data_IF_335366587863
#
_entry.id   IF_335366587863
#
_cell.length_a   1.000
_cell.length_b   1.000
_cell.length_c   1.000
_cell.angle_alpha   90.00
_cell.angle_beta   90.00
_cell.angle_gamma   90.00
#
_symmetry.space_group_name_H-M   'P 1'
#
loop_
_entity.id
_entity.type
_entity.pdbx_description
1 polymer ?
#
# COMPACT_ATOMS: atom_id res chain seq x y z
N UNK A 1 -4.50 1.85 -22.20
CA UNK A 1 -4.71 0.26 -21.99
C UNK A 1 -3.42 -0.05 -21.33
N UNK A 2 -3.63 -0.80 -19.83
CA UNK A 2 -2.54 -1.03 -18.77
C UNK A 2 -2.06 -2.23 -19.48
N UNK A 3 -0.16 -2.66 -19.44
CA UNK A 3 0.04 -4.07 -19.74
C UNK A 3 0.81 -4.41 -18.81
N UNK A 4 0.10 -5.30 -17.92
CA UNK A 4 0.53 -6.27 -16.92
C UNK A 4 1.26 -7.38 -17.05
N UNK A 5 2.11 -7.59 -17.09
CA UNK A 5 2.84 -9.23 -17.02
C UNK A 5 3.94 -9.29 -15.78
N UNK A 6 2.76 -10.49 -15.30
CA UNK A 6 3.01 -11.05 -13.82
C UNK A 6 3.49 -11.91 -13.66
N UNK A 7 5.08 -12.58 -13.71
CA UNK A 7 5.65 -13.67 -12.94
C UNK A 7 5.09 -14.12 -11.63
N UNK A 8 4.71 -15.20 -11.69
CA UNK A 8 4.09 -15.58 -10.30
C UNK A 8 5.39 -16.96 -9.46
N UNK A 9 6.57 -16.56 -8.67
CA UNK A 9 7.72 -17.58 -8.39
C UNK A 9 6.66 -18.13 -6.88
N UNK A 10 6.52 -19.29 -7.09
CA UNK A 10 6.59 -19.79 -5.36
C UNK A 10 7.68 -20.87 -4.48
N UNK A 11 8.77 -20.06 -4.90
CA UNK A 11 10.46 -20.67 -4.55
C UNK A 11 10.19 -19.95 -3.24
N UNK A 12 9.41 -20.52 -2.30
CA UNK A 12 9.99 -19.76 -0.37
C UNK A 12 9.12 -18.74 -0.03
N UNK A 13 7.66 -18.55 -0.89
CA UNK A 13 6.25 -17.48 -0.97
C UNK A 13 5.89 -17.44 -2.08
N UNK A 14 4.70 -16.58 -2.16
CA UNK A 14 4.35 -16.07 -3.13
C UNK A 14 4.66 -14.56 -3.30
N UNK A 15 5.39 -14.79 -4.45
CA UNK A 15 5.80 -13.95 -5.33
C UNK A 15 5.68 -12.93 -6.53
N UNK A 16 5.28 -12.10 -6.38
CA UNK A 16 4.91 -11.33 -8.08
C UNK A 16 6.61 -10.92 -8.34
N UNK A 17 6.44 -10.47 -9.10
CA UNK A 17 7.31 -9.91 -10.34
C UNK A 17 7.10 -9.51 -11.60
N UNK A 18 6.98 -8.16 -12.00
CA UNK A 18 6.19 -8.05 -13.41
C UNK A 18 6.73 -6.66 -13.77
N UNK A 19 6.10 -6.13 -15.15
CA UNK A 19 6.65 -5.13 -15.53
C UNK A 19 4.93 -4.78 -15.57
N UNK A 20 4.48 -2.67 -15.28
CA UNK A 20 3.69 -2.26 -15.39
C UNK A 20 4.02 -1.00 -16.29
N UNK A 21 2.83 -1.26 -17.65
CA UNK A 21 3.31 -0.66 -18.46
C UNK A 21 1.90 0.20 -18.87
N UNK A 22 2.21 1.45 -19.09
CA UNK A 22 1.14 2.25 -19.36
C UNK A 22 1.32 3.76 -19.60
N UNK A 23 0.76 4.45 -21.37
CA UNK A 23 1.07 5.29 -21.44
C UNK A 23 3.00 5.78 -21.43
N UNK A 24 3.70 6.86 -20.58
CA UNK A 24 5.02 7.04 -20.51
C UNK A 24 5.75 6.60 -19.39
N UNK A 25 4.72 5.23 -18.41
CA UNK A 25 5.10 4.61 -17.19
C UNK A 25 5.94 2.66 -17.64
N UNK A 26 6.92 2.93 -17.07
CA UNK A 26 7.47 1.47 -17.19
C UNK A 26 7.79 1.27 -15.58
N UNK A 27 7.40 0.54 -15.08
CA UNK A 27 7.30 0.14 -13.74
C UNK A 27 7.51 -1.38 -13.31
N UNK A 28 8.95 -1.76 -13.08
CA UNK A 28 9.15 -2.59 -12.43
C UNK A 28 8.41 -3.24 -11.08
N UNK A 29 7.64 -4.48 -10.47
CA UNK A 29 7.42 -4.75 -9.24
C UNK A 29 8.35 -5.81 -8.66
N UNK A 30 8.56 -6.16 -7.26
CA UNK A 30 7.59 -5.16 -6.16
C UNK A 30 8.41 -3.84 -5.77
N UNK A 31 7.54 -3.04 -5.65
CA UNK A 31 8.15 -1.25 -5.68
C UNK A 31 7.47 -0.89 -4.19
N UNK A 32 8.44 0.17 -3.30
CA UNK A 32 7.62 0.76 -2.68
C UNK A 32 7.52 2.23 -3.13
N UNK A 33 6.37 2.96 -2.65
CA UNK A 33 5.57 4.24 -3.16
C UNK A 33 6.24 5.15 -2.37
N UNK A 34 6.89 6.42 -3.23
CA UNK A 34 7.24 7.45 -2.45
C UNK A 34 6.34 8.74 -1.88
N UNK A 35 6.03 8.58 -0.53
CA UNK A 35 5.13 9.99 -0.13
C UNK A 35 6.05 11.20 -0.67
N UNK A 36 5.71 12.03 -1.81
CA UNK A 36 6.29 12.61 -2.02
C UNK A 36 5.65 14.48 -1.51
N UNK A 37 4.36 13.79 -0.42
CA UNK A 37 4.14 15.03 -0.04
C UNK A 37 5.10 15.24 1.92
N UNK A 38 5.92 14.52 1.53
CA UNK A 38 6.73 14.52 2.68
C UNK A 38 8.30 15.50 2.43
N UNK A 39 8.38 15.37 1.06
CA UNK A 39 9.90 16.02 0.51
C UNK A 39 9.59 17.40 0.54
N UNK A 40 10.10 18.11 0.79
CA UNK A 40 10.68 19.91 0.96
C UNK A 40 11.96 20.31 -0.45
N UNK A 41 11.72 21.34 -0.88
CA UNK A 41 12.73 21.58 -1.83
C UNK A 41 14.02 21.98 -1.30
N UNK A 42 14.18 21.34 -0.89
CA UNK A 42 15.60 20.68 -0.25
C UNK A 42 16.17 19.30 -0.30
N UNK A 43 15.10 18.76 0.02
CA UNK A 43 15.10 17.20 -0.12
C UNK A 43 15.06 16.33 -1.18
N UNK A 44 16.30 15.61 -1.23
CA UNK A 44 16.46 14.80 -2.57
C UNK A 44 16.54 13.07 -2.30
N UNK A 45 15.43 12.63 -2.47
CA UNK A 45 15.35 11.37 -2.90
C UNK A 45 15.96 11.25 -4.30
N UNK A 46 16.68 9.45 -4.43
CA UNK A 46 17.25 9.11 -6.11
C UNK A 46 16.07 8.87 -6.56
N UNK A 47 16.20 9.26 -7.53
CA UNK A 47 15.35 9.31 -8.83
C UNK A 47 15.17 7.74 -9.29
N UNK A 48 16.04 6.78 -9.36
CA UNK A 48 16.27 5.69 -9.93
C UNK A 48 15.05 5.01 -9.22
N UNK A 49 14.97 5.16 -7.84
CA UNK A 49 13.67 4.46 -7.02
C UNK A 49 12.72 4.90 -6.89
N UNK A 50 12.56 5.95 -7.57
CA UNK A 50 11.08 6.75 -7.11
C UNK A 50 10.22 6.79 -8.61
N UNK A 51 9.41 5.56 -8.64
CA UNK A 51 8.87 5.14 -9.67
C UNK A 51 6.87 5.41 -9.24
N UNK A 52 6.66 5.49 -8.21
CA UNK A 52 5.41 5.70 -8.00
C UNK A 52 5.03 6.87 -6.71
N UNK A 53 4.54 7.98 -7.52
CA UNK A 53 4.84 9.10 -6.08
C UNK A 53 3.32 8.80 -5.51
N UNK A 54 3.22 8.80 -4.18
CA UNK A 54 1.57 8.57 -3.52
C UNK A 54 1.32 9.53 -2.51
N UNK A 55 0.13 10.29 -2.94
CA UNK A 55 -0.18 11.25 -2.02
C UNK A 55 -1.61 11.43 -1.66
N UNK A 56 -1.43 11.45 -0.27
CA UNK A 56 -3.23 10.84 0.48
C UNK A 56 -3.56 12.72 0.77
N UNK A 57 -4.54 12.50 0.65
CA UNK A 57 -5.49 13.78 0.89
C UNK A 57 -6.75 13.21 1.90
N UNK A 58 -6.99 14.28 2.90
CA UNK A 58 -8.23 14.11 3.61
C UNK A 58 -9.61 15.42 3.08
N UNK A 59 -10.61 14.74 2.39
CA UNK A 59 -11.53 15.73 1.83
C UNK A 59 -13.12 15.10 2.32
N UNK A 60 -14.11 15.78 2.93
CA UNK A 60 -15.10 16.44 3.34
C UNK A 60 -16.44 16.80 2.83
N UNK A 61 -17.44 16.03 3.06
CA UNK A 61 -18.73 16.88 2.04
C UNK A 61 -18.21 18.39 1.89
N UNK A 62 -18.13 19.10 3.00
CA UNK A 62 -17.71 20.39 2.93
C UNK A 62 -16.86 21.02 2.40
N UNK A 63 -15.95 20.05 1.85
CA UNK A 63 -14.64 20.35 1.12
C UNK A 63 -15.30 20.02 -0.63
N UNK A 64 -16.05 19.37 -0.55
CA UNK A 64 -16.18 19.23 -1.97
C UNK A 64 -17.65 20.03 -2.71
N UNK A 65 -18.44 20.52 -1.66
CA UNK A 65 -19.45 21.48 -1.96
C UNK A 65 -18.62 22.88 -2.09
N UNK A 66 -17.58 23.14 -1.67
CA UNK A 66 -17.15 24.15 -1.77
C UNK A 66 -16.26 24.20 -2.93
N UNK A 67 -15.90 23.49 -3.54
CA UNK A 67 -14.97 23.10 -4.79
C UNK A 67 -15.97 23.27 -5.59
N UNK A 68 -17.46 22.74 -5.56
CA UNK A 68 -18.14 23.10 -6.60
C UNK A 68 -19.18 24.45 -6.64
N UNK A 69 -19.30 24.51 -5.59
CA UNK A 69 -19.51 26.68 -5.71
C UNK A 69 -18.18 27.28 -6.22
N UNK A 70 -16.95 26.93 -6.61
CA UNK A 70 -16.08 27.32 -6.91
C UNK A 70 -14.96 28.09 -6.34
N UNK A 71 -15.27 27.44 -4.91
CA UNK A 71 -14.47 28.35 -4.14
C UNK A 71 -13.16 26.70 -4.34
N UNK A 72 -11.51 27.13 -3.76
CA UNK A 72 -10.90 26.11 -3.86
C UNK A 72 -10.81 26.05 -2.34
N UNK A 73 -10.64 24.23 -1.95
CA UNK A 73 -10.61 24.29 -0.64
C UNK A 73 -9.32 24.14 -0.20
N UNK A 74 -9.19 24.67 0.88
CA UNK A 74 -7.53 24.35 1.31
C UNK A 74 -6.68 22.93 1.48
N UNK A 75 -7.78 21.67 1.50
CA UNK A 75 -6.98 20.28 1.02
C UNK A 75 -6.48 20.39 -0.43
N UNK A 76 -7.12 20.89 -1.24
CA UNK A 76 -7.26 20.70 -2.78
C UNK A 76 -5.68 21.98 -3.44
N UNK A 77 -5.64 23.16 -2.54
CA UNK A 77 -4.49 23.65 -2.30
C UNK A 77 -2.98 23.14 -2.26
N UNK A 78 -3.72 22.64 -0.90
CA UNK A 78 -2.41 21.71 -0.17
C UNK A 78 -1.64 20.17 -1.36
N UNK A 79 -2.94 19.85 -1.76
CA UNK A 79 -2.88 18.58 -2.97
C UNK A 79 -1.68 19.32 -4.33
N UNK A 80 -2.26 20.20 -4.82
CA UNK A 80 -1.27 21.18 -6.19
C UNK A 80 -0.16 21.23 -5.60
N UNK A 81 -0.10 22.15 -4.67
CA UNK A 81 1.73 21.73 -3.39
C UNK A 81 2.56 21.01 -3.49
N UNK A 82 1.77 19.50 -2.97
CA UNK A 82 2.64 18.12 -2.57
C UNK A 82 2.91 17.76 -4.42
N UNK A 83 2.15 17.87 -5.30
CA UNK A 83 2.29 17.56 -6.53
C UNK A 83 2.89 18.34 -7.36
N UNK A 84 3.67 19.23 -6.61
CA UNK A 84 4.87 19.94 -7.96
C UNK A 84 6.13 19.10 -7.25
N UNK A 85 6.34 18.25 -5.85
CA UNK A 85 7.36 17.27 -5.87
C UNK A 85 7.59 16.45 -7.04
N UNK A 86 6.66 15.45 -7.73
CA UNK A 86 6.32 14.50 -8.48
C UNK A 86 7.76 14.87 -9.41
N UNK A 87 7.87 13.64 -9.61
CA UNK A 87 8.53 13.33 -11.54
C UNK A 87 7.54 13.38 -12.80
N UNK A 88 8.24 13.85 -13.68
CA UNK A 88 7.62 13.33 -15.07
C UNK A 88 7.21 11.79 -15.34
N UNK A 89 7.97 10.66 -14.96
CA UNK A 89 7.99 9.67 -15.19
C UNK A 89 7.90 8.93 -13.80
N UNK A 90 7.44 9.79 -12.96
CA UNK A 90 6.30 9.19 -11.88
C UNK A 90 5.09 8.77 -12.11
N UNK A 91 4.34 7.81 -11.69
CA UNK A 91 2.97 7.82 -11.67
C UNK A 91 2.46 8.39 -10.05
N UNK A 92 1.59 9.33 -10.31
CA UNK A 92 1.04 9.88 -10.06
C UNK A 92 -0.08 9.03 -9.36
N UNK A 93 -0.84 8.77 -7.50
CA UNK A 93 -1.39 8.27 -6.87
C UNK A 93 -1.72 9.14 -5.99
N UNK A 94 -3.26 9.62 -6.38
CA UNK A 94 -3.56 10.56 -5.48
C UNK A 94 -5.09 9.61 -4.71
N UNK A 95 -4.43 9.72 -3.24
CA UNK A 95 -6.26 8.69 -2.83
C UNK A 95 -6.54 9.53 -1.26
N UNK A 96 -7.46 9.73 -1.90
CA UNK A 96 -8.86 10.95 -1.11
C UNK A 96 -9.10 9.68 -0.15
N UNK A 97 -9.41 10.03 1.27
CA UNK A 97 -9.49 9.64 2.60
C UNK A 97 -11.00 10.73 2.47
N UNK A 98 -12.09 9.74 2.89
CA UNK A 98 -13.60 10.78 2.75
C UNK A 98 -13.39 10.76 4.03
N UNK A 99 -13.97 12.19 4.38
CA UNK A 99 -13.86 11.92 6.53
C UNK A 99 -15.43 12.14 6.80
N UNK A 100 -16.15 11.41 6.37
CA UNK A 100 -17.71 11.26 6.65
C UNK A 100 -18.02 9.83 6.58
N UNK A 101 -18.65 9.60 7.77
CA UNK A 101 -18.86 7.98 8.58
C UNK A 101 -20.10 7.65 7.23
N UNK A 102 -20.38 7.69 6.68
CA UNK A 102 -21.82 7.97 5.67
C UNK A 102 -21.77 7.45 4.40
N UNK A 103 -22.79 6.58 3.97
CA UNK A 103 -22.32 6.28 2.19
C UNK A 103 -22.17 7.60 1.06
N UNK A 104 -21.30 7.69 0.53
CA UNK A 104 -20.26 8.33 -0.29
C UNK A 104 -21.97 8.73 -1.35
N UNK A 105 -22.32 9.91 -1.02
CA UNK A 105 -23.44 10.06 -2.37
C UNK A 105 -23.21 10.20 -3.46
N UNK A 106 -23.64 9.76 -4.70
CA UNK A 106 -23.49 9.90 -6.35
C UNK A 106 -22.72 11.19 -6.83
N UNK A 107 -22.98 12.37 -5.87
CA UNK A 107 -23.03 13.89 -6.54
C UNK A 107 -21.09 14.03 -5.97
N UNK A 108 -20.94 13.41 -4.51
CA UNK A 108 -20.08 13.66 -3.92
C UNK A 108 -18.96 12.57 -4.49
N UNK A 109 -19.35 11.85 -5.29
CA UNK A 109 -18.61 10.76 -6.01
C UNK A 109 -18.24 10.97 -7.38
N UNK A 110 -19.35 11.61 -7.72
CA UNK A 110 -18.60 12.25 -9.38
C UNK A 110 -17.56 13.28 -9.30
N UNK A 111 -17.80 13.80 -7.89
CA UNK A 111 -16.59 15.59 -7.77
C UNK A 111 -15.31 14.92 -7.69
N UNK A 112 -15.67 13.97 -6.61
CA UNK A 112 -14.38 12.94 -6.19
C UNK A 112 -13.38 12.17 -7.01
N UNK A 113 -14.33 11.31 -8.14
CA UNK A 113 -14.08 11.27 -9.64
C UNK A 113 -13.09 11.78 -10.32
N UNK A 114 -13.90 13.22 -10.90
CA UNK A 114 -13.78 13.96 -11.42
C UNK A 114 -12.19 14.78 -10.87
N UNK A 115 -11.92 15.25 -9.78
CA UNK A 115 -10.57 15.40 -9.25
C UNK A 115 -9.72 14.50 -9.98
N UNK A 116 -9.77 13.00 -9.48
CA UNK A 116 -8.63 11.92 -9.21
C UNK A 116 -8.22 12.15 -10.80
N UNK A 117 -9.19 12.21 -11.90
CA UNK A 117 -9.00 12.64 -13.43
C UNK A 117 -8.10 13.80 -13.87
N UNK A 118 -8.31 14.63 -12.65
CA UNK A 118 -7.23 15.95 -12.79
C UNK A 118 -6.73 16.13 -12.35
N UNK A 119 -5.80 15.17 -11.09
CA UNK A 119 -5.30 15.09 -10.36
C UNK A 119 -3.89 13.58 -10.16
N UNK A 120 -4.45 12.57 -10.74
CA UNK A 120 -3.97 11.25 -10.60
C UNK A 120 -3.38 10.66 -11.85
N UNK A 121 -2.89 9.59 -12.23
CA UNK A 121 -2.56 9.28 -13.03
C UNK A 121 -3.47 7.71 -13.11
N UNK A 122 -3.83 7.14 -11.89
CA UNK A 122 -5.00 6.06 -11.42
C UNK A 122 -6.23 6.77 -10.84
N UNK A 123 -7.06 6.34 -11.40
CA UNK A 123 -8.37 6.30 -10.85
C UNK A 123 -8.90 5.74 -9.30
N UNK A 124 -8.43 5.75 -8.23
CA UNK A 124 -8.54 5.50 -6.70
C UNK A 124 -10.34 5.29 -6.23
N UNK A 125 -10.72 4.34 -5.98
CA UNK A 125 -11.77 4.11 -5.15
C UNK A 125 -11.75 4.76 -3.88
N UNK A 126 -12.18 5.82 -3.23
CA UNK A 126 -12.15 6.23 -2.09
C UNK A 126 -11.93 5.54 -0.85
N UNK A 127 -10.82 5.94 0.10
CA UNK A 127 -10.89 5.48 1.37
C UNK A 127 -12.02 5.86 1.94
N UNK A 128 -12.32 5.25 3.15
CA UNK A 128 -13.93 5.17 3.69
C UNK A 128 -13.49 4.69 5.32
N UNK A 129 -12.33 5.33 6.10
CA UNK A 129 -11.72 4.99 7.14
C UNK A 129 -13.31 5.08 8.30
N UNK A 130 -14.25 5.73 8.59
CA UNK A 130 -14.66 5.67 9.42
C UNK A 130 -16.26 4.99 9.23
N UNK A 131 -16.46 4.38 7.68
CA UNK A 131 -17.47 3.43 7.62
C UNK A 131 -16.46 2.40 7.27
N UNK A 132 -15.33 2.00 7.03
CA UNK A 132 -14.40 0.82 7.23
C UNK A 132 -14.18 0.53 8.36
N UNK A 133 -14.05 0.90 9.43
CA UNK A 133 -13.43 0.68 10.78
C UNK A 133 -14.20 -0.44 11.73
N UNK A 134 -15.63 -0.07 11.34
CA UNK A 134 -16.39 -1.17 12.06
C UNK A 134 -17.01 -2.82 11.74
N UNK A 135 -16.43 -2.38 10.13
CA UNK A 135 -16.62 -3.13 8.91
C UNK A 135 -15.38 -4.46 9.37
N UNK A 136 -13.95 -3.85 10.13
CA UNK A 136 -12.98 -4.74 10.21
C UNK A 136 -12.77 -5.79 11.29
N UNK A 137 -13.69 -5.41 12.45
CA UNK A 137 -13.78 -6.53 13.42
C UNK A 137 -13.73 -8.29 12.59
N UNK A 138 -12.38 -8.47 12.13
CA UNK A 138 -12.05 -9.62 11.95
C UNK A 138 -12.53 -10.89 11.86
N UNK A 139 -13.41 -11.11 13.22
CA UNK A 139 -13.98 -12.03 13.92
C UNK A 139 -15.45 -11.85 14.56
N UNK A 140 -16.92 -12.41 13.99
CA UNK A 140 -17.67 -12.80 14.26
C UNK A 140 -18.27 -14.16 13.79
N UNK A 141 -18.18 -14.93 14.79
CA UNK A 141 -18.25 -16.71 14.67
C UNK A 141 -19.54 -16.87 13.97
N UNK A 142 -19.28 -16.55 12.42
CA UNK A 142 -20.41 -17.34 11.43
C UNK A 142 -22.05 -17.08 11.75
N UNK A 143 -22.61 -15.92 12.82
CA UNK A 143 -24.05 -15.63 12.86
C UNK A 143 -23.89 -14.35 13.32
N UNK A 144 -24.20 -13.66 12.69
CA UNK A 144 -24.73 -12.05 12.61
C UNK A 144 -24.69 -11.15 11.65
N UNK A 145 -25.63 -11.28 10.50
CA UNK A 145 -26.40 -10.72 9.28
C UNK A 145 -25.21 -9.84 8.31
N UNK A 146 -25.75 -10.37 7.14
CA UNK A 146 -25.13 -9.55 5.99
C UNK A 146 -25.95 -8.43 5.85
N UNK A 147 -26.26 -7.61 7.36
CA UNK A 147 -27.47 -6.71 7.27
C UNK A 147 -27.09 -5.44 8.42
N UNK A 148 -25.77 -5.53 8.21
CA UNK A 148 -24.87 -4.35 8.85
C UNK A 148 -25.12 -2.95 7.64
N UNK A 149 -25.79 -2.18 8.27
CA UNK A 149 -26.15 -0.65 7.77
C UNK A 149 -24.47 0.06 7.40
N UNK A 150 -23.41 -0.47 7.50
CA UNK A 150 -21.99 0.09 7.40
C UNK A 150 -21.62 -0.41 6.36
N UNK A 151 -22.11 -1.96 6.00
CA UNK A 151 -21.50 -2.70 4.53
C UNK A 151 -22.59 -2.23 3.19
N UNK A 152 -23.43 -2.64 3.94
CA UNK A 152 -24.10 -1.22 2.89
C UNK A 152 -23.91 -0.28 2.10
N UNK A 153 -23.63 0.73 2.77
CA UNK A 153 -23.28 2.01 3.01
C UNK A 153 -22.08 1.76 1.92
N UNK A 154 -21.01 0.83 2.44
CA UNK A 154 -19.62 0.76 1.59
C UNK A 154 -19.93 0.26 0.56
N UNK A 155 -20.25 -0.09 -0.01
CA UNK A 155 -20.91 -1.56 -1.39
C UNK A 155 -21.64 -0.69 -1.62
N UNK A 156 -22.52 0.56 -1.50
CA UNK A 156 -23.20 1.58 -1.96
C UNK A 156 -22.26 2.53 -2.31
N UNK A 157 -21.27 2.77 -1.57
CA UNK A 157 -20.61 3.87 -1.97
C UNK A 157 -19.27 3.10 -3.25
N UNK A 158 -19.47 2.36 -2.83
CA UNK A 158 -18.82 1.39 -4.41
C UNK A 158 -19.17 1.67 -5.52
N UNK A 159 -20.70 0.90 -5.68
CA UNK A 159 -21.75 0.95 -6.48
C UNK A 159 -21.54 2.59 -7.16
N UNK A 160 -22.04 3.61 -6.66
CA UNK A 160 -21.39 5.45 -6.80
C UNK A 160 -20.37 5.48 -7.47
N UNK A 161 -19.00 4.86 -7.20
CA UNK A 161 -17.92 4.69 -7.87
C UNK A 161 -17.83 4.91 -9.32
N UNK A 162 -18.51 2.99 -9.72
CA UNK A 162 -18.33 2.79 -10.92
C UNK A 162 -20.07 3.57 -11.93
N UNK A 163 -20.88 3.58 -11.17
CA UNK A 163 -21.58 4.59 -11.83
C UNK A 163 -20.73 6.33 -12.36
N UNK A 164 -20.18 6.34 -11.41
CA UNK A 164 -19.21 7.94 -11.42
C UNK A 164 -18.45 7.83 -12.58
N UNK A 165 -17.20 6.72 -12.71
CA UNK A 165 -16.53 6.46 -13.48
C UNK A 165 -17.23 6.41 -15.12
N UNK A 166 -18.62 5.61 -15.04
CA UNK A 166 -19.50 5.90 -16.55
C UNK A 166 -19.49 7.30 -17.01
N UNK A 167 -20.07 7.99 -15.82
CA UNK A 167 -21.08 9.15 -16.14
C UNK A 167 -19.56 10.08 -16.41
N UNK A 168 -18.45 9.84 -15.43
CA UNK A 168 -17.58 11.06 -16.06
C UNK A 168 -16.43 10.76 -17.21
N UNK A 169 -16.71 9.95 -17.86
CA UNK A 169 -15.81 9.07 -19.14
C UNK A 169 -14.57 8.71 -18.90
N UNK A 170 -13.94 7.93 -17.94
CA UNK A 170 -12.86 7.77 -17.05
C UNK A 170 -11.91 6.78 -18.00
N UNK A 171 -10.73 7.00 -18.82
CA UNK A 171 -10.22 6.38 -19.95
C UNK A 171 -8.37 5.80 -19.03
N UNK A 172 -8.46 6.27 -17.61
CA UNK A 172 -7.28 6.16 -16.63
C UNK A 172 -7.53 5.00 -16.46
N UNK A 173 -6.13 3.82 -15.63
CA UNK A 173 -6.58 2.81 -15.03
C UNK A 173 -7.19 2.49 -14.03
N UNK A 174 -7.87 2.24 -13.18
CA UNK A 174 -8.62 2.02 -12.19
C UNK A 174 -8.30 1.18 -10.88
N UNK A 175 -8.16 1.97 -9.60
CA UNK A 175 -7.76 1.22 -8.25
C UNK A 175 -8.66 0.69 -7.58
N UNK A 176 -9.27 -0.42 -7.38
CA UNK A 176 -10.33 -0.61 -6.50
C UNK A 176 -9.56 -0.53 -4.76
N UNK A 177 -10.36 -0.03 -4.44
CA UNK A 177 -9.45 -0.06 -2.71
C UNK A 177 -10.38 -1.13 -1.39
N UNK A 178 -10.08 -1.38 -0.96
CA UNK A 178 -10.96 -1.85 -0.06
C UNK A 178 -10.15 -3.02 1.44
N UNK A 179 -10.74 -2.29 2.71
CA UNK A 179 -10.29 -3.06 3.80
C UNK A 179 -10.43 -4.40 3.82
N UNK A 180 -9.69 -5.21 5.23
CA UNK A 180 -9.81 -6.24 5.36
C UNK A 180 -11.02 -6.56 5.34
N UNK A 181 -12.11 -7.60 4.96
CA UNK A 181 -13.48 -7.74 4.93
C UNK A 181 -13.98 -9.28 5.71
N UNK A 182 -15.13 -9.77 5.97
CA UNK A 182 -15.17 -11.02 5.83
C UNK A 182 -15.24 -11.39 4.74
N UNK A 183 -15.13 -12.66 4.14
CA UNK A 183 -15.05 -13.61 2.98
C UNK A 183 -15.83 -13.16 2.08
N UNK A 184 -17.61 -13.11 2.82
CA UNK A 184 -18.57 -13.10 1.92
C UNK A 184 -19.10 -11.60 0.95
N UNK A 185 -18.38 -10.85 2.11
CA UNK A 185 -18.36 -9.27 2.00
C UNK A 185 -17.43 -8.95 0.84
N UNK A 186 -16.33 -9.63 0.91
CA UNK A 186 -14.92 -9.43 0.05
C UNK A 186 -15.16 -9.66 -1.38
N UNK A 187 -15.86 -10.46 -1.21
CA UNK A 187 -16.14 -11.38 -2.84
C UNK A 187 -17.05 -10.60 -3.61
N UNK A 188 -17.99 -10.02 -2.38
CA UNK A 188 -19.26 -8.87 -3.51
C UNK A 188 -18.45 -7.48 -3.51
N UNK A 189 -17.39 -7.01 -2.99
CA UNK A 189 -16.80 -5.83 -3.38
C UNK A 189 -15.50 -6.44 -4.79
N UNK A 190 -15.27 -7.13 -4.44
CA UNK A 190 -14.12 -7.53 -5.57
C UNK A 190 -14.84 -8.06 -7.10
N UNK A 191 -16.21 -8.76 -7.16
CA UNK A 191 -17.15 -8.51 -7.95
C UNK A 191 -17.28 -7.27 -8.68
N UNK A 192 -17.73 -6.21 -7.81
CA UNK A 192 -17.70 -4.74 -8.21
C UNK A 192 -16.60 -4.44 -9.09
N UNK A 193 -15.69 -4.41 -8.35
CA UNK A 193 -14.30 -4.14 -8.91
C UNK A 193 -13.88 -5.43 -10.23
N UNK A 194 -14.10 -6.15 -10.30
CA UNK A 194 -14.46 -7.01 -11.20
C UNK A 194 -15.05 -6.51 -12.61
N UNK A 195 -16.21 -6.03 -12.30
CA UNK A 195 -17.43 -5.35 -13.18
C UNK A 195 -16.47 -4.20 -13.88
N UNK A 196 -15.95 -3.21 -12.85
CA UNK A 196 -15.46 -2.15 -13.19
C UNK A 196 -14.52 -1.72 -13.96
N UNK A 197 -13.87 -3.08 -13.96
CA UNK A 197 -12.38 -3.90 -15.18
C UNK A 197 -11.23 -3.02 -14.04
N UNK A 198 -11.36 -2.75 -12.65
CA UNK A 198 -9.96 -2.70 -11.76
C UNK A 198 -8.95 -3.23 -12.26
N UNK A 199 -7.71 -2.81 -12.91
CA UNK A 199 -6.28 -3.22 -12.98
C UNK A 199 -5.72 -3.29 -11.83
N UNK A 200 -6.05 -2.55 -10.64
CA UNK A 200 -5.15 -2.64 -9.81
C UNK A 200 -6.28 -2.57 -8.22
N UNK A 201 -5.81 -3.33 -7.38
CA UNK A 201 -6.35 -3.78 -5.95
C UNK A 201 -6.09 -3.22 -4.83
N UNK A 202 -6.29 -2.29 -3.85
CA UNK A 202 -5.54 -1.84 -2.87
C UNK A 202 -6.17 -2.54 -1.92
N UNK A 203 -5.64 -2.84 -0.76
CA UNK A 203 -5.61 -3.36 0.46
C UNK A 203 -5.53 -2.59 1.43
N UNK A 204 -6.53 -1.89 1.97
CA UNK A 204 -6.13 -0.56 3.04
C UNK A 204 -5.79 -1.23 4.55
N UNK A 205 -4.64 -2.11 4.69
CA UNK A 205 -4.75 -2.36 6.25
C UNK A 205 -5.11 -1.79 7.70
N UNK A 206 -5.35 -0.43 7.44
CA UNK A 206 -5.87 0.64 8.37
C UNK A 206 -4.70 0.44 10.00
N UNK A 207 -3.52 0.13 9.57
CA UNK A 207 -2.70 -0.06 10.56
C UNK A 207 -2.52 -1.16 11.06
N UNK A 208 -3.22 -2.41 10.93
CA UNK A 208 -2.84 -3.93 10.72
C UNK A 208 -1.84 -4.62 10.58
N UNK A 209 -1.27 -5.40 11.63
CA UNK A 209 -0.52 -6.29 10.92
C UNK A 209 -0.83 -7.97 10.20
N UNK A 210 -0.46 -7.42 8.96
CA UNK A 210 -0.25 -8.14 8.00
C UNK A 210 0.25 -10.00 8.26
N UNK A 211 0.89 -10.03 9.29
CA UNK A 211 1.42 -11.08 9.76
C UNK A 211 0.49 -11.81 11.28
N UNK A 212 -0.15 -10.88 11.73
CA UNK A 212 -0.82 -11.51 12.89
C UNK A 212 -2.29 -12.23 12.32
N UNK A 213 -1.92 -13.66 13.07
CA UNK A 213 -2.84 -14.86 12.72
C UNK A 213 -4.33 -14.61 11.76
N UNK A 214 -5.05 -13.70 12.31
CA UNK A 214 -6.40 -13.09 11.64
C UNK A 214 -6.14 -12.66 10.67
N UNK A 215 -5.23 -11.70 10.64
CA UNK A 215 -5.01 -11.35 9.51
C UNK A 215 -4.31 -11.71 8.35
N UNK A 216 -3.59 -12.74 8.76
CA UNK A 216 -2.94 -13.86 7.48
C UNK A 216 -3.82 -14.86 7.22
N UNK A 217 -4.54 -15.34 8.08
CA UNK A 217 -5.97 -16.00 7.94
C UNK A 217 -6.88 -15.56 6.52
N UNK A 218 -7.05 -14.32 6.37
CA UNK A 218 -7.98 -13.20 5.92
C UNK A 218 -7.20 -13.10 4.86
N UNK A 219 -5.71 -13.23 4.64
CA UNK A 219 -4.81 -12.48 3.64
C UNK A 219 -4.69 -13.88 2.49
N UNK A 220 -4.57 -15.19 3.58
CA UNK A 220 -4.60 -16.34 2.73
C UNK A 220 -5.83 -16.58 2.04
N UNK A 221 -6.98 -16.30 2.54
CA UNK A 221 -8.90 -16.54 1.76
C UNK A 221 -8.30 -15.17 0.52
N UNK A 222 -7.84 -14.43 0.43
CA UNK A 222 -8.14 -13.24 -0.18
C UNK A 222 -7.41 -13.73 -1.67
N UNK A 223 -6.08 -13.75 -0.90
CA UNK A 223 -5.36 -14.82 -2.07
C UNK A 223 -5.83 -15.84 -2.96
N UNK A 224 -6.24 -16.88 -2.31
CA UNK A 224 -6.82 -18.01 -2.17
C UNK A 224 -8.05 -17.30 -3.37
N UNK A 225 -9.31 -16.48 -3.59
CA UNK A 225 -10.13 -16.12 -4.33
C UNK A 225 -9.38 -15.25 -5.32
N UNK A 226 -8.52 -14.62 -5.40
CA UNK A 226 -8.15 -14.20 -6.63
C UNK A 226 -7.22 -15.11 -7.27
N UNK A 227 -6.31 -16.12 -6.54
CA UNK A 227 -6.20 -17.17 -7.37
C UNK A 227 -7.13 -17.88 -8.20
N UNK A 228 -8.55 -18.69 -7.40
CA UNK A 228 -9.37 -19.30 -8.35
C UNK A 228 -10.00 -18.52 -9.66
N UNK A 229 -9.98 -17.21 -9.52
CA UNK A 229 -10.77 -16.02 -10.25
C UNK A 229 -9.71 -15.89 -11.70
N UNK A 230 -8.24 -16.81 -11.27
CA UNK A 230 -7.55 -16.20 -12.37
C UNK A 230 -6.88 -14.37 -12.16
N UNK A 231 -7.19 -13.83 -10.84
CA UNK A 231 -6.96 -12.35 -10.97
C UNK A 231 -5.50 -12.19 -10.33
N UNK A 232 -4.98 -13.35 -10.06
CA UNK A 232 -3.33 -13.17 -9.50
C UNK A 232 -2.13 -12.66 -10.33
N UNK A 233 -2.43 -12.62 -11.26
CA UNK A 233 -1.44 -12.59 -12.77
C UNK A 233 -2.32 -11.82 -13.46
N UNK A 234 -3.30 -10.70 -13.55
CA UNK A 234 -4.02 -9.74 -13.98
C UNK A 234 -4.30 -8.44 -13.16
N UNK A 235 -3.91 -8.38 -11.95
CA UNK A 235 -4.39 -7.72 -11.69
C UNK A 235 -3.00 -7.31 -10.42
N UNK A 236 -2.74 -5.93 -10.51
CA UNK A 236 -1.75 -5.15 -9.62
C UNK A 236 -2.34 -5.11 -7.90
N UNK A 237 -1.47 -5.70 -7.11
CA UNK A 237 -1.46 -6.02 -5.53
C UNK A 237 -0.95 -4.82 -4.85
N UNK A 238 -1.49 -3.44 -4.16
CA UNK A 238 -1.43 -2.44 -3.61
C UNK A 238 -1.66 -2.71 -1.82
N UNK A 239 -0.84 -2.46 -1.11
CA UNK A 239 -0.75 -2.24 0.51
C UNK A 239 -0.75 -1.17 1.02
N UNK A 240 -1.78 -0.50 1.16
CA UNK A 240 -1.97 0.57 1.82
C UNK A 240 -1.98 0.24 3.25
N UNK A 241 -1.43 1.25 4.53
CA UNK A 241 -1.42 1.48 5.60
C UNK A 241 -0.87 0.27 6.52
N UNK A 242 -0.46 -0.45 5.80
CA UNK A 242 0.46 -1.71 6.91
C UNK A 242 1.05 -1.12 7.66
N UNK A 243 1.08 -2.11 9.04
CA UNK A 243 1.85 -1.73 10.02
C UNK A 243 3.27 -2.12 9.41
N UNK A 244 4.84 -1.34 9.08
CA UNK A 244 5.88 -1.37 8.81
C UNK A 244 6.69 -2.48 9.51
N UNK A 245 6.69 -3.22 10.59
CA UNK A 245 7.54 -3.96 11.20
C UNK A 245 7.08 -4.76 12.52
N UNK A 246 8.03 -5.86 12.63
CA UNK A 246 7.35 -6.68 14.28
C UNK A 246 7.88 -5.81 15.12
N UNK A 247 7.12 -5.26 16.10
CA UNK A 247 8.12 -4.93 17.37
C UNK A 247 8.57 -6.35 18.14
N UNK A 248 9.61 -6.55 18.17
CA UNK A 248 10.39 -7.41 18.90
C UNK A 248 11.05 -7.17 20.06
N UNK A 249 10.53 -7.51 21.94
CA UNK A 249 11.39 -6.67 23.07
C UNK A 249 12.48 -7.23 22.44
N UNK A 250 13.51 -6.50 22.92
CA UNK A 250 15.19 -6.67 22.74
C UNK A 250 15.67 -7.36 21.34
N UNK A 251 15.05 -7.28 20.10
CA UNK A 251 15.74 -7.20 18.92
C UNK A 251 16.65 -6.33 18.63
N UNK A 252 17.32 -6.49 18.05
CA UNK A 252 18.35 -5.21 17.13
C UNK A 252 17.69 -5.31 15.62
N UNK A 253 17.15 -6.21 15.27
CA UNK A 253 16.34 -6.11 13.59
C UNK A 253 15.19 -6.56 13.77
N UNK A 254 14.36 -5.72 13.81
CA UNK A 254 12.73 -6.03 13.34
C UNK A 254 12.62 -6.62 11.88
N UNK A 255 12.17 -7.48 11.53
CA UNK A 255 11.80 -7.52 10.19
C UNK A 255 10.62 -6.90 9.70
N UNK A 256 10.94 -6.63 8.43
CA UNK A 256 10.03 -5.66 7.44
C UNK A 256 8.50 -6.41 7.21
N UNK A 257 7.77 -6.05 7.67
CA UNK A 257 6.15 -6.54 7.08
C UNK A 257 5.86 -6.06 5.44
N UNK A 258 6.66 -5.13 5.19
CA UNK A 258 6.04 -4.85 4.03
C UNK A 258 6.65 -6.28 3.18
N UNK A 259 8.08 -6.75 3.41
CA UNK A 259 8.87 -7.91 2.73
C UNK A 259 7.70 -9.27 2.93
N UNK A 260 6.69 -9.16 3.90
CA UNK A 260 6.18 -10.06 4.28
C UNK A 260 4.97 -10.29 3.04
N UNK A 261 4.25 -9.03 3.38
CA UNK A 261 3.41 -8.54 2.20
C UNK A 261 3.94 -8.97 0.50
N UNK A 262 5.03 -8.72 0.60
CA UNK A 262 5.61 -8.98 -1.20
C UNK A 262 5.73 -10.35 -1.56
N UNK A 263 6.12 -11.82 0.09
CA UNK A 263 5.68 -12.58 0.08
C UNK A 263 4.47 -12.88 0.10
N UNK A 264 3.62 -12.36 -0.20
CA UNK A 264 2.05 -13.07 -0.13
C UNK A 264 1.77 -12.18 -1.25
N UNK A 265 1.95 -11.61 -2.13
CA UNK A 265 1.99 -11.50 -3.71
C UNK A 265 1.70 -10.22 -3.84
N UNK A 266 1.70 -8.92 -3.12
CA UNK A 266 1.87 -7.57 -3.34
C UNK A 266 2.87 -7.11 -4.37
N UNK A 267 2.50 -5.92 -5.14
CA UNK A 267 2.87 -6.10 -5.81
C UNK A 267 4.03 -4.04 -5.58
N UNK A 268 3.15 -3.54 -5.01
CA UNK A 268 3.03 -2.24 -4.31
C UNK A 268 2.83 -2.24 -3.00
N UNK A 269 4.01 -1.72 -2.43
CA UNK A 269 3.94 -1.33 -1.30
C UNK A 269 3.47 0.44 -1.11
N UNK A 270 2.55 0.73 -0.69
CA UNK A 270 2.09 2.05 -0.12
C UNK A 270 2.31 2.67 1.47
N UNK A 271 1.93 3.47 1.40
CA UNK A 271 2.45 4.47 2.47
C UNK A 271 1.32 4.25 3.65
N UNK A 272 1.65 4.83 4.88
CA UNK A 272 0.88 4.74 5.93
C UNK A 272 0.74 6.47 6.72
N UNK A 273 -1.19 6.14 5.99
CA UNK A 273 -1.59 7.81 5.86
C UNK A 273 -2.67 7.91 7.05
N UNK A 274 -3.13 6.84 7.50
CA UNK A 274 -3.54 6.84 9.29
C UNK A 274 -2.85 7.42 10.28
N UNK A 275 -3.11 8.53 10.79
CA UNK A 275 -2.19 9.02 12.18
C UNK A 275 -2.77 8.64 12.92
N UNK A 276 -2.03 7.85 13.80
CA UNK A 276 -2.17 6.76 15.28
C UNK A 276 -2.24 8.10 16.42
N UNK A 277 -2.93 8.37 17.26
CA UNK A 277 -2.86 8.84 18.49
C UNK A 277 -1.60 8.08 19.06
N UNK A 278 -0.30 9.49 19.82
CA UNK A 278 0.33 9.07 20.61
C UNK A 278 0.03 9.24 21.72
N UNK A 279 0.49 8.67 22.86
CA UNK A 279 0.53 8.32 24.62
C UNK A 279 0.99 9.83 24.56
N UNK A 280 -0.43 10.87 24.94
CA UNK A 280 -0.23 12.55 25.57
C UNK A 280 1.10 12.30 26.60
N UNK A 281 2.69 12.65 26.22
CA UNK A 281 3.65 13.03 27.50
C UNK A 281 4.84 13.36 26.23
N UNK A 282 5.74 14.17 26.99
CA UNK A 282 7.21 14.49 26.24
C UNK A 282 8.14 12.92 26.27
N UNK A 283 7.69 12.71 24.98
CA UNK A 283 7.76 11.35 24.34
C UNK A 283 9.36 12.11 23.62
N UNK A 284 10.60 11.96 23.94
CA UNK A 284 12.05 12.41 23.46
C UNK A 284 12.23 11.39 22.51
N UNK A 285 11.98 11.04 21.14
CA UNK A 285 12.77 10.59 20.21
C UNK A 285 14.02 10.37 20.95
N UNK A 286 14.87 9.14 21.20
CA UNK A 286 15.99 8.63 21.12
C UNK A 286 17.09 8.25 20.04
N UNK A 287 16.06 7.41 19.53
CA UNK A 287 16.42 6.51 18.31
C UNK A 287 15.61 6.62 16.98
N UNK A 288 16.09 6.61 15.87
CA UNK A 288 15.16 6.29 14.89
C UNK A 288 15.34 4.99 13.95
N UNK A 289 13.93 4.66 13.50
CA UNK A 289 14.07 3.28 12.83
C UNK A 289 14.37 3.33 11.32
N UNK A 290 15.47 2.68 11.19
CA UNK A 290 15.71 2.70 9.71
C UNK A 290 15.91 1.55 9.27
N UNK A 291 15.03 1.24 8.16
CA UNK A 291 15.34 0.48 7.19
C UNK A 291 16.64 -0.41 6.49
N UNK A 292 17.11 -1.65 6.95
CA UNK A 292 18.28 -1.99 6.65
C UNK A 292 18.21 -3.58 5.43
N UNK A 293 18.36 -3.21 4.00
CA UNK A 293 18.52 -3.83 2.95
C UNK A 293 19.18 -5.07 3.12
N UNK A 294 20.05 -5.00 3.52
CA UNK A 294 21.22 -5.85 4.42
C UNK A 294 20.46 -6.90 5.20
N UNK A 295 19.61 -6.89 6.12
CA UNK A 295 18.74 -7.69 6.81
C UNK A 295 16.97 -7.89 6.07
N UNK A 296 16.67 -7.07 5.67
CA UNK A 296 15.29 -6.71 5.03
C UNK A 296 14.70 -6.37 6.41
N UNK A 297 14.84 -6.01 6.88
CA UNK A 297 14.57 -5.15 8.41
C UNK A 297 14.59 -4.36 8.91
N UNK A 298 14.09 -3.59 9.95
CA UNK A 298 14.17 -2.44 10.59
C UNK A 298 15.08 -2.44 11.79
N UNK A 299 16.50 -1.17 12.22
CA UNK A 299 16.92 -1.48 13.03
C UNK A 299 16.64 -0.10 13.54
N UNK A 300 16.87 0.32 15.04
CA UNK A 300 17.02 1.04 15.91
C UNK A 300 18.47 1.60 15.59
N UNK A 301 18.28 3.18 15.38
CA UNK A 301 19.90 3.63 15.51
C UNK A 301 19.45 4.94 16.35
N UNK A 302 20.41 4.73 17.36
CA UNK A 302 20.50 5.97 18.38
C UNK A 302 20.90 7.45 17.23
N UNK A 303 20.29 8.34 17.78
CA UNK A 303 20.67 9.73 17.17
C UNK A 303 21.80 10.24 17.72
N UNK A 304 22.91 9.53 18.46
CA UNK A 304 24.32 9.83 18.81
C UNK A 304 25.20 9.11 17.23
N UNK A 305 24.49 7.80 17.15
CA UNK A 305 24.87 7.43 16.22
C UNK A 305 25.04 7.32 14.43
N UNK A 306 23.94 8.50 14.64
CA UNK A 306 23.05 8.38 12.98
C UNK A 306 24.23 8.70 12.03
N UNK A 307 25.66 9.33 12.21
CA UNK A 307 26.58 9.43 10.97
C UNK A 307 26.64 7.81 10.73
N UNK A 308 27.22 7.01 11.58
CA UNK A 308 27.78 5.32 11.41
C UNK A 308 26.84 3.98 11.15
N UNK A 309 25.47 4.51 11.54
CA UNK A 309 24.51 3.60 11.33
C UNK A 309 23.41 3.72 10.71
N UNK A 310 23.58 4.71 9.80
CA UNK A 310 22.05 5.38 9.32
C UNK A 310 22.56 4.56 7.39
N UNK A 311 21.30 3.97 6.88
CA UNK A 311 21.65 3.46 5.78
C UNK A 311 22.39 3.99 4.86
N UNK A 312 23.31 3.43 4.64
CA UNK A 312 24.69 3.76 3.05
C UNK A 312 23.61 4.10 2.00
N UNK A 313 22.38 3.25 1.57
CA UNK A 313 21.94 3.65 0.30
C UNK A 313 20.51 4.77 0.29
N UNK A 314 20.57 5.49 1.16
CA UNK A 314 20.00 6.41 1.52
C UNK A 314 20.74 7.99 1.14
N UNK A 315 19.63 8.95 0.17
CA UNK A 315 20.76 10.09 -0.25
C UNK A 315 20.57 10.89 0.51
N UNK A 316 19.10 10.27 1.56
CA UNK A 316 19.26 11.65 2.79
C UNK A 316 19.86 11.95 3.91
N UNK A 317 20.59 12.69 4.09
CA UNK A 317 22.13 12.84 4.65
C UNK A 317 22.02 12.62 6.54
N UNK A 318 22.48 11.97 7.50
CA UNK A 318 22.18 11.88 8.31
C UNK A 318 21.71 13.11 9.37
N UNK A 319 23.10 14.23 9.14
CA UNK A 319 23.11 15.49 9.47
C UNK A 319 21.77 16.53 9.30
N UNK A 320 20.78 15.85 8.43
CA UNK A 320 20.04 16.33 8.00
C UNK A 320 18.89 16.25 9.08
N UNK A 321 18.54 15.15 9.29
CA UNK A 321 17.75 14.52 10.45
C UNK A 321 17.79 14.86 11.99
N UNK A 322 19.16 15.35 11.94
CA UNK A 322 19.65 15.93 13.13
C UNK A 322 19.61 17.75 13.40
N UNK A 323 19.60 17.83 12.23
CA UNK A 323 19.36 19.80 12.21
C UNK A 323 17.74 19.77 12.16
N UNK A 324 16.96 18.91 12.20
CA UNK A 324 15.08 19.42 12.20
C UNK A 324 14.73 18.96 13.18
N UNK A 325 13.58 19.39 13.76
CA UNK A 325 12.88 19.60 14.49
C UNK A 325 12.31 17.99 14.57
N UNK A 326 11.66 17.26 15.62
CA UNK A 326 10.76 15.71 15.56
C UNK A 326 9.99 15.59 14.00
N UNK A 327 8.90 16.30 13.77
CA UNK A 327 7.94 16.11 12.61
C UNK A 327 9.19 15.88 11.63
N UNK A 328 9.43 17.14 11.06
CA UNK A 328 10.14 16.85 10.03
C UNK A 328 11.34 15.78 10.15
N UNK A 329 12.23 15.49 10.94
CA UNK A 329 12.60 13.96 11.38
C UNK A 329 12.24 12.91 10.84
N UNK A 330 10.66 13.18 11.53
CA UNK A 330 10.12 11.28 11.49
C UNK A 330 9.52 11.34 9.65
N UNK A 331 9.69 12.76 9.09
CA UNK A 331 8.93 12.68 7.61
C UNK A 331 10.38 12.22 6.70
N UNK A 332 11.28 12.79 6.86
CA UNK A 332 12.93 12.56 6.29
C UNK A 332 12.96 11.38 6.76
N UNK A 333 12.74 10.87 7.95
CA UNK A 333 12.50 9.20 7.77
C UNK A 333 12.09 8.43 7.30
N UNK A 334 10.84 8.66 6.50
CA UNK A 334 9.80 7.94 5.94
C UNK A 334 10.58 7.74 4.53
N UNK A 335 10.91 8.95 4.12
CA UNK A 335 11.69 8.69 2.74
C UNK A 335 12.48 8.14 2.57
N UNK A 336 13.96 8.49 3.20
CA UNK A 336 15.20 7.08 3.73
C UNK A 336 14.70 5.82 3.31
N UNK A 337 13.41 5.37 4.53
CA UNK A 337 13.55 4.05 4.34
C UNK A 337 12.27 3.58 3.34
N UNK A 338 12.10 4.62 2.54
CA UNK A 338 11.09 4.00 0.96
C UNK A 338 12.30 3.76 0.14
N UNK A 339 13.41 4.69 0.36
CA UNK A 339 14.44 4.68 -0.58
C UNK A 339 15.55 3.49 -0.45
N UNK A 340 15.68 2.76 0.87
CA UNK A 340 16.39 2.07 1.45
C UNK A 340 15.59 0.97 1.03
N UNK A 341 14.45 0.34 1.11
CA UNK A 341 13.27 -0.44 1.25
C UNK A 341 12.95 -0.56 -0.91
N UNK A 342 13.54 0.21 -1.43
CA UNK A 342 13.41 -0.02 -2.99
C UNK A 342 14.30 -0.56 -3.53
N UNK A 343 15.93 -0.14 -2.59
CA UNK A 343 16.91 -0.88 -3.09
C UNK A 343 16.56 -1.90 -2.63
N UNK A 344 16.37 -2.75 -1.25
CA UNK A 344 15.74 -3.62 -0.79
C UNK A 344 15.13 -5.07 -2.42
N UNK A 345 14.01 -4.25 -2.62
CA UNK A 345 13.28 -4.70 -3.28
C UNK A 345 13.93 -5.02 -4.68
N UNK A 346 14.39 -4.43 -5.36
CA UNK A 346 15.78 -4.48 -6.60
C UNK A 346 16.02 -5.66 -6.85
N UNK A 347 16.56 -5.72 -5.51
CA UNK A 347 18.40 -6.54 -5.37
C UNK A 347 16.76 -8.40 -4.96
N UNK A 348 16.04 -7.64 -4.12
CA UNK A 348 14.99 -9.33 -4.17
C UNK A 348 14.08 -9.62 -5.70
N UNK A 349 14.24 -8.50 -6.23
CA UNK A 349 13.44 -8.67 -7.14
C UNK A 349 14.50 -9.61 -8.53
N UNK A 350 15.77 -9.23 -8.34
CA UNK A 350 16.55 -10.25 -9.32
C UNK A 350 17.05 -11.48 -8.66
N UNK A 351 16.75 -11.39 -7.23
CA UNK A 351 16.47 -13.40 -6.87
C UNK A 351 15.89 -13.76 -7.52
N UNK A 352 14.57 -13.20 -7.34
CA UNK A 352 12.94 -13.93 -7.87
C UNK A 352 13.43 -14.49 -9.20
N UNK A 353 14.03 -13.37 -10.32
CA UNK A 353 14.13 -14.03 -11.63
C UNK A 353 15.27 -14.64 -11.37
N UNK A 354 16.25 -15.11 -10.95
CA UNK A 354 17.08 -16.04 -10.70
C UNK A 354 16.46 -17.56 -10.00
N UNK A 355 15.41 -17.33 -9.56
CA UNK A 355 14.76 -18.68 -8.83
C UNK A 355 15.46 -18.36 -7.39
N UNK A 356 16.24 -17.79 -6.77
CA UNK A 356 17.01 -17.38 -5.43
C UNK A 356 16.09 -16.88 -4.92
N UNK A 357 14.96 -17.27 -4.85
CA UNK A 357 14.35 -16.22 -3.70
C UNK A 357 14.78 -16.67 -2.22
N UNK A 358 14.14 -17.44 -1.73
CA UNK A 358 14.09 -18.73 -0.86
C UNK A 358 15.47 -17.75 -0.04
N UNK A 359 16.85 -18.67 -0.75
CA UNK A 359 17.54 -18.24 0.01
C UNK A 359 18.21 -16.77 0.07
N UNK A 360 18.11 -16.12 -0.72
CA UNK A 360 17.79 -14.64 -0.68
C UNK A 360 17.16 -14.28 0.91
N UNK A 361 15.75 -14.62 1.38
CA UNK A 361 15.43 -13.82 2.32
C UNK A 361 15.85 -14.68 3.64
N UNK A 362 16.10 -16.17 3.73
CA UNK A 362 16.67 -16.47 4.30
C UNK A 362 18.24 -16.34 4.88
N UNK A 363 18.96 -15.82 3.94
CA UNK A 363 20.38 -15.55 4.19
C UNK A 363 20.53 -14.28 4.70
N UNK A 364 19.36 -13.29 4.54
CA UNK A 364 18.84 -11.94 5.20
C UNK A 364 18.51 -11.99 6.08
N UNK A 365 17.15 -12.57 6.34
CA UNK A 365 17.07 -12.83 7.78
C UNK A 365 16.69 -13.78 8.62
N UNK A 366 17.25 -13.47 9.87
CA UNK A 366 17.46 -14.46 11.06
C UNK A 366 15.89 -14.44 11.82
N UNK A 367 14.32 -14.70 10.51
CA UNK A 367 13.29 -14.51 11.59
C UNK A 367 12.20 -15.38 10.78
N UNK A 368 12.90 -16.50 11.71
CA UNK A 368 11.87 -17.99 11.70
C UNK A 368 10.00 -17.77 10.73
N UNK A 369 10.04 -16.36 11.94
CA UNK A 369 8.27 -15.80 11.98
C UNK A 369 8.17 -15.52 9.81
N UNK A 370 8.90 -15.01 9.52
CA UNK A 370 9.05 -14.35 8.13
C UNK A 370 9.21 -15.91 7.11
N UNK A 371 10.25 -16.48 7.19
CA UNK A 371 9.88 -18.18 6.67
C UNK A 371 8.99 -18.54 6.85
N UNK A 372 8.05 -18.68 7.83
CA UNK A 372 6.84 -19.80 8.51
C UNK A 372 5.79 -19.19 7.81
N UNK A 373 5.64 -17.96 7.51
CA UNK A 373 4.44 -16.48 6.84
C UNK A 373 5.05 -17.13 5.08
N UNK A 374 5.83 -17.07 4.63
CA UNK A 374 6.47 -17.49 2.95
C UNK A 374 5.85 -18.69 3.18
N UNK A 375 6.29 -19.62 3.76
CA UNK A 375 6.12 -21.31 3.78
C UNK A 375 4.46 -21.26 3.63
N UNK A 376 3.96 -20.55 4.29
CA UNK A 376 2.62 -21.39 4.67
C UNK A 376 1.68 -20.49 3.37
N UNK A 377 2.27 -19.58 2.90
CA UNK A 377 1.52 -18.62 1.43
C UNK A 377 1.80 -19.56 0.26
N UNK A 378 2.94 -20.47 0.24
CA UNK A 378 3.56 -20.82 -1.30
C UNK A 378 2.60 -22.32 -0.85
N UNK A 379 1.95 -22.70 0.08
CA UNK A 379 1.39 -24.03 0.28
C UNK A 379 -0.07 -23.86 0.16
N UNK A 380 -0.22 -22.49 0.52
CA UNK A 380 -1.76 -22.05 0.69
C UNK A 380 -1.57 -22.21 -1.26
N UNK A 381 -1.15 -21.11 -1.89
CA UNK A 381 -1.33 -20.69 -3.43
C UNK A 381 -1.56 -22.08 -4.22
N UNK A 382 -0.19 -23.34 -3.91
CA UNK A 382 -0.26 -24.24 -4.20
C UNK A 382 -1.67 -25.43 -4.14
N UNK A 383 -1.69 -25.32 -3.45
CA UNK A 383 -3.29 -25.85 -3.05
C UNK A 383 -4.83 -25.37 -3.80
N UNK A 384 -4.37 -23.96 -3.65
CA UNK A 384 -5.76 -22.67 -4.51
C UNK A 384 -5.66 -22.95 -6.11
N UNK A 385 -4.60 -23.22 -6.44
CA UNK A 385 -4.59 -23.41 -7.68
C UNK A 385 -5.20 -24.86 -8.55
N UNK A 386 -5.15 -25.84 -7.51
CA UNK A 386 -5.10 -27.34 -7.78
C UNK A 386 -4.02 -28.06 -8.14
N UNK A 387 -3.80 -29.33 -8.69
CA UNK A 387 -2.38 -29.91 -9.30
C UNK A 387 -3.13 -29.07 -10.59
N UNK A 388 -1.82 -28.61 -10.63
CA UNK A 388 -0.96 -28.10 -12.30
C UNK A 388 -1.30 -29.19 -13.44
N UNK A 389 -2.31 -29.56 -14.18
CA UNK A 389 -2.28 -30.26 -15.43
C UNK A 389 -1.24 -29.32 -15.99
N UNK A 390 -0.03 -30.13 -15.57
CA UNK A 390 1.28 -30.31 -16.87
C UNK A 390 0.87 -31.29 -17.72
N UNK A 391 0.31 -30.81 -18.62
CA UNK A 391 0.18 -31.66 -20.09
C UNK A 391 0.56 -30.58 -21.20
N UNK A 392 1.93 -30.59 -21.41
CA UNK A 392 2.72 -31.44 -22.46
C UNK A 392 4.23 -31.58 -22.58
#
# INVERSE_FOLDING_TARGET
>A
MVKIDTNISTDGGLFSTGGLEWGPYEIDTPVKAVPVEKLTSGDTVDQDVRKIAQVCVELGPADLEAYRSGNQPQALDTLEDKLTHTLEDEVQVVIFEYTDGHEIGQHDMDTLVELQDQYADIITSPCQPELAEPLMPVIDDGRNGMDRSPFRAFRASVEHFKESLTRVDIEKPIMGVLPPLAAGHQRQILTLYEDIGAEFLAVDFRGLKPTTDRVYDWLQEFIADLAVRGELSSRVLYALNYRRYFPRRNASVHPSEGIALVGSGFDILGETHVSRAFPQGDYQMTNVKAFDPSTLGFRNVSLDNLQDEWPQASTIPPARLDSVGESKRRELRHLANAESLNYGLRAFRAAVQNGEARDFIESKTASELLSQHLQSMEEMYDSARGPSVTGH
#
